data_IF_719959404307
#
_entry.id   IF_719959404307
#
_cell.length_a   1.000
_cell.length_b   1.000
_cell.length_c   1.000
_cell.angle_alpha   90.00
_cell.angle_beta   90.00
_cell.angle_gamma   90.00
#
_symmetry.space_group_name_H-M   'P 1'
#
loop_
_entity.id
_entity.type
_entity.pdbx_description
1 polymer ?
#
# COMPACT_ATOMS: atom_id res chain seq x y z
N UNK A 1 -14.12 2.26 6.22
CA UNK A 1 -12.17 2.96 5.70
C UNK A 1 -11.78 1.50 5.31
N UNK A 2 -10.37 1.85 5.05
CA UNK A 2 -9.75 1.07 4.54
C UNK A 2 -9.43 0.27 5.80
N UNK A 3 -9.39 0.56 7.04
CA UNK A 3 -9.28 -0.43 8.15
C UNK A 3 -10.10 -0.94 8.51
N UNK A 4 -11.50 -1.10 8.01
CA UNK A 4 -12.54 -1.63 8.76
C UNK A 4 -12.60 -2.66 7.65
N UNK A 5 -12.11 -2.51 6.33
CA UNK A 5 -11.98 -3.49 5.18
C UNK A 5 -11.01 -4.63 5.61
N UNK A 6 -10.13 -4.17 6.21
CA UNK A 6 -9.02 -5.11 6.76
C UNK A 6 -9.14 -5.96 7.93
N UNK A 7 -9.83 -5.53 9.31
CA UNK A 7 -10.89 -6.12 9.67
C UNK A 7 -11.17 -6.78 9.92
N UNK A 8 -12.09 -6.79 8.81
CA UNK A 8 -13.57 -8.15 8.09
C UNK A 8 -12.58 -8.93 7.62
N UNK A 9 -11.85 -8.88 6.73
CA UNK A 9 -10.85 -9.72 6.10
C UNK A 9 -10.29 -10.78 7.26
N UNK A 10 -9.24 -9.90 8.19
CA UNK A 10 -8.61 -10.73 8.89
C UNK A 10 -10.00 -11.50 10.03
N UNK A 11 -11.29 -11.10 10.51
CA UNK A 11 -12.07 -11.67 11.11
C UNK A 11 -12.42 -13.03 10.50
N UNK A 12 -12.37 -12.89 9.22
CA UNK A 12 -13.16 -14.20 8.43
C UNK A 12 -11.91 -14.78 7.90
N UNK A 13 -10.75 -14.21 8.41
CA UNK A 13 -9.37 -15.36 7.61
C UNK A 13 -9.31 -15.03 5.76
N UNK A 14 -9.69 -13.92 5.50
CA UNK A 14 -9.50 -13.73 4.38
C UNK A 14 -8.59 -13.06 3.50
N UNK A 15 -7.78 -13.37 2.45
CA UNK A 15 -6.13 -12.89 2.17
C UNK A 15 -6.61 -11.67 1.18
N UNK A 16 -6.29 -10.46 1.53
CA UNK A 16 -6.25 -9.52 0.87
C UNK A 16 -4.55 -8.78 0.66
N UNK A 17 -4.69 -8.23 -0.31
CA UNK A 17 -3.84 -7.23 -0.45
C UNK A 17 -4.36 -5.72 -0.76
N UNK A 18 -3.57 -4.37 -0.26
CA UNK A 18 -3.88 -3.77 -0.12
C UNK A 18 -2.98 -2.20 -0.88
N UNK A 19 -3.42 -1.67 -1.86
CA UNK A 19 -1.97 -0.60 -2.12
C UNK A 19 -2.11 0.89 -1.28
N UNK A 20 -1.02 0.93 -1.32
CA UNK A 20 -0.52 2.38 -0.33
C UNK A 20 -0.66 3.77 -0.88
N UNK A 21 -0.23 4.48 -0.37
CA UNK A 21 -0.48 6.64 -0.85
C UNK A 21 0.60 6.12 -1.85
N UNK A 22 0.15 7.11 -3.23
CA UNK A 22 1.16 6.99 -4.77
C UNK A 22 0.94 8.42 -4.70
N UNK A 23 0.76 9.64 -3.87
CA UNK A 23 0.95 10.95 -4.26
C UNK A 23 2.12 11.28 -4.04
N UNK A 24 3.17 12.18 -5.16
CA UNK A 24 4.01 12.63 -5.16
C UNK A 24 5.30 11.08 -5.75
N UNK A 25 4.58 10.40 -6.15
CA UNK A 25 5.41 9.77 -6.97
C UNK A 25 5.55 9.06 -7.90
N UNK A 26 6.77 9.36 -9.19
CA UNK A 26 6.82 9.31 -10.46
C UNK A 26 7.50 8.17 -11.08
N UNK A 27 8.14 7.37 -9.90
CA UNK A 27 9.05 5.90 -10.64
C UNK A 27 8.34 4.33 -10.34
N UNK A 28 7.73 4.32 -11.39
CA UNK A 28 6.90 2.87 -11.58
C UNK A 28 7.82 1.68 -10.83
N UNK A 29 9.18 1.86 -11.14
CA UNK A 29 10.45 0.94 -11.23
C UNK A 29 10.27 1.05 -9.54
N UNK A 30 10.04 1.46 -9.17
CA UNK A 30 10.47 1.32 -7.38
C UNK A 30 8.87 0.97 -6.57
N UNK A 31 7.96 0.25 -7.14
CA UNK A 31 7.01 -0.21 -6.43
C UNK A 31 6.99 -1.65 -6.26
N UNK A 32 6.80 -2.02 -4.81
CA UNK A 32 7.06 -3.05 -4.44
C UNK A 32 5.93 -3.93 -3.67
N UNK A 33 5.94 -5.22 -3.66
CA UNK A 33 4.94 -6.03 -2.55
C UNK A 33 5.65 -6.54 -1.50
N UNK A 34 5.17 -6.18 -0.27
CA UNK A 34 5.77 -5.86 1.12
C UNK A 34 4.68 -5.90 1.83
N UNK A 35 5.42 -6.13 3.27
CA UNK A 35 4.12 -6.76 4.38
C UNK A 35 4.33 -4.65 4.90
N UNK A 36 3.88 -4.44 5.70
CA UNK A 36 3.34 -3.02 5.22
C UNK A 36 4.33 -2.42 6.53
N UNK A 37 5.37 -3.27 7.55
CA UNK A 37 6.59 -2.85 8.47
C UNK A 37 7.02 -2.63 7.85
N UNK A 38 7.56 -3.25 6.71
CA UNK A 38 9.00 -2.93 5.62
C UNK A 38 8.44 -1.68 4.83
N UNK A 39 7.78 -0.61 4.98
CA UNK A 39 7.35 0.52 3.74
C UNK A 39 7.66 1.69 4.72
N UNK A 40 8.28 2.84 3.44
CA UNK A 40 8.85 3.78 4.00
C UNK A 40 8.39 4.78 3.45
N UNK A 41 8.33 6.41 4.13
CA UNK A 41 7.90 7.23 3.86
C UNK A 41 6.49 7.49 2.48
N UNK A 42 5.49 6.58 3.64
CA UNK A 42 4.32 6.64 3.16
C UNK A 42 3.66 6.64 4.49
N UNK A 43 2.45 8.11 4.73
CA UNK A 43 1.89 8.38 5.88
C UNK A 43 0.75 7.42 6.17
N UNK A 44 0.14 6.79 4.75
CA UNK A 44 -0.81 5.87 5.10
C UNK A 44 -0.58 4.61 5.53
N UNK A 45 0.53 4.15 4.85
CA UNK A 45 1.54 2.99 5.28
C UNK A 45 1.64 2.80 7.26
N UNK A 46 2.12 4.16 7.70
CA UNK A 46 2.33 4.68 8.72
C UNK A 46 1.06 4.49 9.86
N UNK A 47 0.12 4.77 9.47
CA UNK A 47 -1.06 4.59 9.74
C UNK A 47 -1.60 3.54 10.27
N UNK A 48 -1.79 2.60 8.87
CA UNK A 48 -1.24 1.08 8.97
C UNK A 48 -0.70 0.33 10.10
N UNK A 49 0.32 0.87 10.30
CA UNK A 49 1.56 0.52 10.96
C UNK A 49 0.47 0.58 12.43
N UNK A 50 1.11 1.33 12.99
CA UNK A 50 -0.04 2.33 14.09
C UNK A 50 -1.11 1.35 14.62
N UNK A 51 -2.47 1.79 13.52
CA UNK A 51 -3.43 0.98 14.16
C UNK A 51 -3.20 -0.76 14.38
N UNK A 52 -2.20 -1.48 12.78
CA UNK A 52 -1.89 -2.72 13.73
C UNK A 52 -1.38 -2.90 15.27
N UNK A 53 -0.07 -1.84 15.50
CA UNK A 53 -0.07 -1.97 17.00
C UNK A 53 -0.89 -2.33 18.16
N UNK A 54 -1.96 -0.87 18.15
CA UNK A 54 -2.77 -0.58 18.72
C UNK A 54 -3.71 -2.00 19.53
N UNK A 55 -4.11 -2.57 18.36
CA UNK A 55 -5.22 -3.53 18.20
C UNK A 55 -4.38 -4.73 18.49
N UNK A 56 -2.59 -4.82 18.47
CA UNK A 56 -2.15 -6.32 18.64
C UNK A 56 -2.52 -7.16 17.25
N UNK A 57 -2.58 -6.61 16.26
CA UNK A 57 -2.75 -7.74 15.33
C UNK A 57 -1.65 -7.84 14.51
N UNK A 58 -1.27 -9.45 14.82
CA UNK A 58 -0.10 -9.97 14.68
C UNK A 58 -0.26 -10.75 12.76
N UNK A 59 -1.23 -10.59 12.29
CA UNK A 59 -1.34 -11.14 11.16
C UNK A 59 -0.75 -9.97 10.18
N UNK A 60 -0.21 -10.63 8.99
CA UNK A 60 0.88 -10.01 7.77
C UNK A 60 0.00 -9.20 7.29
N UNK A 61 0.03 -7.96 7.08
CA UNK A 61 -0.62 -7.27 6.44
C UNK A 61 0.08 -6.51 4.97
N UNK A 62 -0.03 -7.11 3.72
CA UNK A 62 0.85 -7.20 2.77
C UNK A 62 0.13 -6.53 1.70
N UNK A 63 1.06 -5.02 0.87
CA UNK A 63 0.73 -3.99 0.63
C UNK A 63 1.39 -3.77 -0.91
N UNK A 64 1.13 -2.83 -1.60
CA UNK A 64 2.19 -2.65 -2.45
C UNK A 64 2.02 -1.04 -2.48
N UNK A 65 3.78 -0.83 -2.08
CA UNK A 65 4.16 0.62 -1.67
C UNK A 65 5.36 0.92 -2.40
N UNK A 66 5.63 1.90 -2.88
CA UNK A 66 6.40 2.29 -3.20
C UNK A 66 7.70 2.92 -2.36
N UNK A 67 9.47 2.39 -2.79
CA UNK A 67 10.44 2.96 -1.77
C UNK A 67 10.63 4.24 -2.32
N UNK A 68 10.24 4.61 -3.45
CA UNK A 68 10.70 6.28 -3.77
C UNK A 68 10.41 7.23 -2.92
N UNK A 69 11.11 7.74 -2.37
CA UNK A 69 10.89 9.18 -1.78
C UNK A 69 9.68 10.07 -1.93
N UNK A 70 9.04 10.58 -1.23
CA UNK A 70 8.26 11.75 -2.17
C UNK A 70 8.89 12.91 -2.73
N UNK A 71 8.19 13.47 -3.53
CA UNK A 71 8.50 14.88 -4.52
C UNK A 71 7.88 15.69 -3.10
N UNK A 72 9.23 16.69 -2.89
CA UNK A 72 8.48 17.95 -1.83
C UNK A 72 7.41 18.77 -2.81
N UNK A 73 6.73 19.49 -1.77
CA UNK A 73 5.70 20.24 -2.70
C UNK A 73 5.96 21.69 -1.92
N UNK A 74 6.15 22.44 -2.83
CA UNK A 74 6.08 23.36 -2.83
C UNK A 74 4.73 24.46 -1.89
N UNK A 75 4.28 25.31 -0.86
CA UNK A 75 3.15 25.94 -0.55
C UNK A 75 2.39 26.47 -2.27
N UNK A 76 1.01 26.39 -1.69
CA UNK A 76 0.49 26.51 -3.16
C UNK A 76 0.18 25.77 -4.40
N UNK A 77 1.19 24.98 -4.38
CA UNK A 77 1.08 24.03 -5.89
C UNK A 77 0.52 22.85 -5.89
N UNK A 78 0.06 22.41 -6.05
CA UNK A 78 -0.63 21.06 -6.78
C UNK A 78 0.41 19.87 -6.10
N UNK A 79 -0.22 18.74 -5.40
CA UNK A 79 0.53 17.67 -4.97
C UNK A 79 0.91 17.15 -6.41
N UNK A 80 2.16 16.82 -6.46
CA UNK A 80 2.45 16.37 -7.61
C UNK A 80 2.50 14.59 -7.86
N UNK A 81 1.83 14.12 -8.83
CA UNK A 81 1.55 12.84 -9.41
C UNK A 81 1.88 12.32 -10.54
N UNK A 82 2.58 11.28 -11.06
CA UNK A 82 2.61 11.05 -12.58
C UNK A 82 1.86 10.17 -12.04
N UNK A 83 0.69 9.85 -13.68
CA UNK A 83 -0.53 9.00 -13.73
C UNK A 83 0.21 7.66 -13.74
N UNK A 84 1.83 7.67 -14.41
CA UNK A 84 1.85 5.97 -14.19
C UNK A 84 2.44 5.09 -13.45
N UNK A 85 2.13 5.79 -12.05
CA UNK A 85 2.45 5.28 -10.93
C UNK A 85 1.31 4.56 -10.35
N UNK A 86 0.53 5.28 -9.87
CA UNK A 86 -0.90 5.01 -9.19
C UNK A 86 -1.46 3.80 -10.23
N UNK A 87 -1.11 3.91 -11.63
CA UNK A 87 -1.84 2.99 -12.90
C UNK A 87 -1.13 1.58 -12.42
N UNK A 88 0.36 1.75 -12.04
CA UNK A 88 1.17 0.85 -12.00
C UNK A 88 1.16 -0.31 -10.91
N UNK A 89 0.79 0.28 -9.84
CA UNK A 89 0.26 -0.11 -8.87
C UNK A 89 -1.06 -0.74 -8.57
N UNK A 90 -1.71 -0.14 -9.35
CA UNK A 90 -3.18 -1.12 -9.34
C UNK A 90 -2.79 -2.38 -10.53
N UNK A 91 -1.76 -2.24 -11.45
CA UNK A 91 -1.94 -3.24 -12.24
C UNK A 91 -0.96 -4.41 -11.41
N UNK A 92 0.16 -3.83 -10.69
CA UNK A 92 0.72 -4.45 -10.03
C UNK A 92 -0.34 -5.32 -8.88
N UNK A 93 -1.05 -4.89 -8.31
CA UNK A 93 -1.84 -5.41 -7.42
C UNK A 93 -2.88 -6.49 -8.01
N UNK A 94 -3.23 -6.06 -9.25
CA UNK A 94 -3.73 -7.28 -9.94
C UNK A 94 -3.10 -8.47 -10.23
N UNK A 95 -2.36 -8.03 -11.06
CA UNK A 95 -1.05 -9.09 -11.29
C UNK A 95 -0.70 -10.00 -9.79
N UNK A 96 -0.44 -9.74 -8.91
CA UNK A 96 -0.29 -10.11 -8.01
C UNK A 96 -0.99 -11.24 -6.81
N UNK A 97 -2.18 -10.33 -7.10
CA UNK A 97 -3.97 -11.02 -6.19
C UNK A 97 -4.23 -12.11 -7.60
N UNK A 98 -3.93 -12.40 -8.98
CA UNK A 98 -4.29 -13.35 -9.53
C UNK A 98 -2.89 -14.24 -9.65
N UNK A 99 -2.02 -14.08 -9.83
CA UNK A 99 -1.10 -15.15 -9.10
C UNK A 99 -1.14 -16.13 -8.07
N UNK A 100 -1.50 -15.15 -7.14
CA UNK A 100 -1.85 -16.10 -6.06
C UNK A 100 -2.58 -16.69 -5.76
N UNK A 101 -4.12 -16.45 -6.57
CA UNK A 101 -4.85 -17.45 -6.33
C UNK A 101 -4.77 -18.54 -7.43
N UNK A 102 -3.86 -18.28 -8.05
CA UNK A 102 -3.11 -19.56 -9.26
C UNK A 102 -2.37 -20.71 -8.25
N UNK A 103 -1.39 -20.00 -7.30
CA UNK A 103 -0.72 -20.86 -6.42
C UNK A 103 -1.39 -21.20 -5.06
N UNK A 104 -2.63 -20.96 -4.72
CA UNK A 104 -3.30 -20.94 -3.82
C UNK A 104 -3.99 -22.92 -4.09
#
# INVERSE_FOLDING_TARGET
SKKDLMQACIDRNIPFLSSMGMARRKDPTKLVVTEVEKTSYDPMAKQIRQWKRKNRIRNKIWVVASLEQPIPVESGQPLPSAIFVPASAGLLLASTCVQRLIEA
#
